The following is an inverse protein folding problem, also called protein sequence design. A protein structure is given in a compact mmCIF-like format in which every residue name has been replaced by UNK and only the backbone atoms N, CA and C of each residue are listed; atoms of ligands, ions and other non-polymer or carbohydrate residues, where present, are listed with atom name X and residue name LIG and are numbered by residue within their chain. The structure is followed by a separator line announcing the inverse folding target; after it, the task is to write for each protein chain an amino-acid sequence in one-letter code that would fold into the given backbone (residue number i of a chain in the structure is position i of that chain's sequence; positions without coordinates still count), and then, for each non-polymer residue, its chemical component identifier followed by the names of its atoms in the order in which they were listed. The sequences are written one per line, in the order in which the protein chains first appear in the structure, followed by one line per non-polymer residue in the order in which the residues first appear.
data_IF_424958639128
#
_entry.id   IF_424958639128
#
_cell.length_a   1.000
_cell.length_b   1.000
_cell.length_c   1.000
_cell.angle_alpha   90.00
_cell.angle_beta   90.00
_cell.angle_gamma   90.00
#
_symmetry.space_group_name_H-M   'P 1'
#
loop_
_entity.id
_entity.type
_entity.pdbx_description
1 polymer ?
#
# COMPACT_ATOMS: atom_id res chain seq x y z
N UNK A 1 -7.01 7.65 -33.63
CA UNK A 1 -5.11 7.40 -33.85
C UNK A 1 -4.51 7.75 -32.36
N UNK A 2 -5.01 9.42 -32.13
CA UNK A 2 -3.89 9.96 -30.97
C UNK A 2 -4.75 9.68 -29.70
N UNK A 3 -5.87 9.34 -29.25
CA UNK A 3 -6.61 9.66 -27.88
C UNK A 3 -5.82 8.02 -27.76
N UNK A 4 -5.96 6.61 -28.32
CA UNK A 4 -5.53 6.00 -27.71
C UNK A 4 -3.42 6.06 -26.77
N UNK A 5 -2.92 6.54 -28.02
CA UNK A 5 -1.79 6.78 -27.27
C UNK A 5 -1.45 7.66 -25.97
N UNK A 6 -2.15 8.61 -25.99
CA UNK A 6 -2.52 9.51 -24.68
C UNK A 6 -2.78 8.43 -23.39
N UNK A 7 -3.89 7.68 -23.47
CA UNK A 7 -4.39 6.91 -22.70
C UNK A 7 -3.79 5.82 -22.39
N UNK A 8 -2.94 5.16 -23.35
CA UNK A 8 -1.89 4.08 -23.33
C UNK A 8 -0.18 4.10 -22.46
N UNK A 9 0.21 5.31 -23.43
CA UNK A 9 1.92 5.58 -22.84
C UNK A 9 1.43 6.39 -21.91
N UNK A 10 1.00 7.51 -21.59
CA UNK A 10 0.95 8.75 -20.47
C UNK A 10 0.44 8.12 -19.54
N UNK A 11 -0.88 7.80 -19.20
CA UNK A 11 -1.48 6.79 -17.89
C UNK A 11 -0.68 5.95 -17.95
N UNK A 12 0.09 4.72 -18.31
CA UNK A 12 0.60 3.82 -18.19
C UNK A 12 2.46 4.50 -17.52
N UNK A 13 3.04 5.81 -17.84
CA UNK A 13 3.74 6.15 -17.67
C UNK A 13 4.03 6.89 -16.40
N UNK A 14 2.96 7.73 -16.21
CA UNK A 14 2.38 8.61 -15.38
C UNK A 14 1.77 7.49 -13.87
N UNK A 15 1.16 6.33 -14.06
CA UNK A 15 0.84 5.65 -12.73
C UNK A 15 2.00 5.07 -12.29
N UNK A 16 3.21 5.08 -12.45
CA UNK A 16 4.27 4.76 -11.62
C UNK A 16 5.11 5.81 -10.73
N UNK A 17 4.50 7.19 -10.90
CA UNK A 17 5.12 8.49 -10.01
C UNK A 17 3.33 8.68 -9.28
N UNK A 18 2.50 8.36 -9.84
CA UNK A 18 1.21 8.73 -9.17
C UNK A 18 1.00 7.80 -7.88
N UNK A 19 1.49 6.12 -8.11
CA UNK A 19 1.27 5.01 -7.13
C UNK A 19 2.09 5.47 -5.97
N UNK A 20 2.90 5.93 -6.48
CA UNK A 20 4.16 5.95 -5.45
C UNK A 20 4.07 7.16 -4.78
N UNK A 21 3.39 8.63 -4.90
CA UNK A 21 2.77 9.65 -4.73
C UNK A 21 1.96 9.01 -3.46
N UNK A 22 0.99 8.46 -4.21
CA UNK A 22 -0.29 7.94 -3.04
C UNK A 22 0.07 6.94 -1.80
N UNK A 23 0.99 6.28 -1.77
CA UNK A 23 2.19 5.73 -1.14
C UNK A 23 2.53 6.35 -0.02
N UNK A 24 2.89 7.30 -0.76
CA UNK A 24 3.90 8.31 0.42
C UNK A 24 3.16 8.67 1.28
N UNK A 25 1.67 9.31 0.65
CA UNK A 25 0.48 9.80 1.28
C UNK A 25 -0.17 9.24 2.03
N UNK A 26 -0.25 7.73 1.99
CA UNK A 26 -1.00 6.80 2.51
C UNK A 26 -0.17 6.60 4.18
N UNK A 27 1.59 6.43 3.79
CA UNK A 27 2.13 6.19 4.92
C UNK A 27 2.39 7.58 5.87
N UNK A 28 1.59 8.88 5.70
CA UNK A 28 1.62 10.24 6.36
C UNK A 28 0.20 10.39 7.00
N UNK A 29 -0.92 9.47 6.36
CA UNK A 29 -2.34 9.25 6.81
C UNK A 29 -2.34 8.54 7.72
N UNK A 30 -1.42 7.28 7.63
CA UNK A 30 -1.47 5.87 8.66
C UNK A 30 -0.88 6.32 10.20
N UNK A 31 -0.13 7.42 9.73
CA UNK A 31 0.76 8.24 10.82
C UNK A 31 0.03 9.27 11.52
N UNK A 32 -1.07 10.03 11.02
CA UNK A 32 -1.74 10.91 11.00
C UNK A 32 -3.23 9.91 11.90
N UNK A 33 -3.53 8.89 11.53
CA UNK A 33 -4.45 8.30 12.16
C UNK A 33 -4.27 7.56 13.34
N UNK A 34 -2.65 7.70 13.97
CA UNK A 34 -2.67 7.10 15.09
C UNK A 34 -2.84 8.07 16.08
N UNK A 35 -2.36 9.16 15.76
CA UNK A 35 -2.78 10.44 16.64
C UNK A 35 -4.41 10.54 16.82
N UNK A 36 -5.14 10.57 15.80
CA UNK A 36 -6.48 10.31 15.76
C UNK A 36 -6.98 9.31 17.07
N UNK A 37 -6.51 8.07 16.71
CA UNK A 37 -6.87 6.98 17.49
C UNK A 37 -6.18 7.61 19.17
N UNK A 38 -5.40 8.22 19.44
CA UNK A 38 -4.82 8.01 21.03
C UNK A 38 -6.06 9.71 21.27
N UNK A 39 -5.77 10.88 20.40
CA UNK A 39 -7.31 11.84 20.81
C UNK A 39 -8.23 11.37 20.95
N UNK A 40 -9.19 10.82 20.74
CA UNK A 40 -10.81 9.89 20.67
C UNK A 40 -10.27 8.72 21.43
N UNK A 41 -9.59 8.47 21.76
CA UNK A 41 -9.18 7.18 22.72
C UNK A 41 -9.96 6.04 22.00
N UNK A 42 -9.94 5.80 21.13
CA UNK A 42 -10.13 4.85 20.25
C UNK A 42 -9.26 3.43 20.34
N UNK A 43 -9.65 2.83 20.67
CA UNK A 43 -8.75 1.07 20.60
C UNK A 43 -8.29 0.51 18.93
N UNK A 44 -7.11 1.20 18.76
CA UNK A 44 -6.80 1.05 17.39
C UNK A 44 -5.08 0.54 17.42
N UNK A 45 -5.12 -0.01 16.08
CA UNK A 45 -3.50 -0.85 15.96
C UNK A 45 -2.54 -0.20 16.03
N UNK A 46 -2.92 1.03 15.87
CA UNK A 46 -1.64 2.34 15.72
C UNK A 46 -1.05 2.31 17.39
N UNK A 47 -2.35 3.18 17.61
CA UNK A 47 -1.57 3.44 19.56
C UNK A 47 -1.21 2.16 20.18
N UNK A 48 -2.01 0.88 19.77
CA UNK A 48 -1.13 -0.04 20.62
C UNK A 48 0.13 -0.05 20.23
N UNK A 49 0.48 -0.23 18.84
CA UNK A 49 1.83 -0.63 18.58
C UNK A 49 2.52 0.61 19.10
N UNK A 50 2.42 1.91 19.34
CA UNK A 50 2.68 3.26 19.66
C UNK A 50 2.95 2.94 21.50
N UNK A 51 2.07 2.51 21.92
CA UNK A 51 2.09 2.27 23.66
C UNK A 51 3.17 1.37 24.08
N UNK A 52 3.12 0.17 22.78
CA UNK A 52 4.47 -0.78 23.12
C UNK A 52 5.65 -0.66 22.69
N UNK A 53 5.88 0.28 21.74
CA UNK A 53 7.09 0.85 21.83
C UNK A 53 7.97 1.60 22.76
N UNK A 54 7.06 2.38 23.26
CA UNK A 54 6.72 3.82 24.59
C UNK A 54 7.52 2.68 25.60
N UNK A 55 6.45 1.58 25.78
CA UNK A 55 7.02 0.94 26.98
C UNK A 55 8.05 -0.15 26.96
N UNK A 56 8.27 -0.16 25.26
CA UNK A 56 9.81 -1.12 25.63
C UNK A 56 9.15 -3.00 25.40
N UNK A 57 7.88 -2.71 25.58
CA UNK A 57 7.30 -4.41 25.53
C UNK A 57 7.74 -4.73 23.74
N UNK A 58 9.00 -5.31 23.49
CA UNK A 58 9.19 -5.35 22.54
C UNK A 58 8.52 -6.93 21.55
N UNK A 59 8.02 -7.87 22.72
CA UNK A 59 6.99 -8.50 22.18
C UNK A 59 5.75 -8.32 21.44
N UNK A 60 5.45 -7.23 22.16
CA UNK A 60 4.11 -6.55 21.70
C UNK A 60 4.34 -5.89 20.26
N UNK A 61 5.11 -4.99 20.53
CA UNK A 61 5.72 -4.55 19.22
C UNK A 61 6.01 -5.24 18.13
N UNK A 62 6.62 -6.66 17.99
CA UNK A 62 7.13 -7.53 16.94
C UNK A 62 5.87 -8.03 16.74
N UNK A 63 4.80 -8.31 17.57
CA UNK A 63 3.17 -9.03 17.03
C UNK A 63 2.46 -8.38 16.01
N UNK A 64 2.81 -6.75 16.57
CA UNK A 64 2.18 -5.60 16.00
C UNK A 64 2.43 -5.26 14.50
N UNK A 65 3.70 -5.29 14.70
CA UNK A 65 4.60 -5.28 13.07
C UNK A 65 4.15 -6.56 12.21
N UNK A 66 4.08 -7.92 12.59
CA UNK A 66 3.88 -8.75 12.05
C UNK A 66 2.76 -8.67 11.21
N UNK A 67 1.13 -8.23 12.26
CA UNK A 67 -0.23 -8.18 11.33
C UNK A 67 0.14 -7.23 10.73
N UNK A 68 0.90 -6.23 10.58
CA UNK A 68 0.49 -4.85 9.91
C UNK A 68 1.67 -5.87 8.58
N UNK A 69 2.53 -6.25 8.74
CA UNK A 69 3.26 -6.86 7.87
C UNK A 69 2.26 -7.57 6.42
N UNK A 70 1.62 -8.43 7.59
CA UNK A 70 0.58 -9.74 6.80
C UNK A 70 -0.49 -8.88 5.84
N UNK A 71 -0.86 -7.98 6.59
CA UNK A 71 -2.58 -7.28 6.17
C UNK A 71 -1.41 -6.15 4.62
N UNK A 72 -0.07 -5.54 4.69
CA UNK A 72 0.71 -4.98 3.86
C UNK A 72 0.83 -6.20 2.64
N UNK A 73 0.80 -7.70 3.19
CA UNK A 73 1.67 -8.34 1.95
C UNK A 73 0.36 -8.81 1.34
N UNK A 74 -1.20 -8.83 2.00
CA UNK A 74 -2.41 -9.11 1.68
C UNK A 74 -2.89 -8.01 0.38
N UNK A 75 -2.65 -6.89 1.03
CA UNK A 75 -3.08 -5.44 0.12
C UNK A 75 -2.37 -5.52 -1.21
N UNK A 76 -0.69 -6.20 -1.12
CA UNK A 76 0.22 -5.97 -2.20
C UNK A 76 -0.19 -7.11 -3.43
N UNK A 77 -0.80 -8.26 -2.82
CA UNK A 77 -1.00 -9.27 -3.69
C UNK A 77 -2.43 -8.95 -4.30
N UNK A 78 -3.11 -7.88 -3.62
CA UNK A 78 -4.89 -7.92 -4.01
C UNK A 78 -4.25 -6.82 -5.19
N UNK A 79 -3.32 -6.19 -5.12
CA UNK A 79 -3.02 -4.94 -6.11
C UNK A 79 -2.54 -5.46 -7.07
N UNK A 80 -1.89 -7.09 -6.85
CA UNK A 80 -0.80 -7.50 -8.35
C UNK A 80 -1.96 -8.37 -8.96
N UNK A 81 -3.00 -8.94 -8.18
CA UNK A 81 -4.41 -9.53 -8.53
C UNK A 81 -5.09 -8.45 -9.66
N UNK A 82 -4.86 -7.35 -9.16
CA UNK A 82 -5.97 -6.39 -9.67
C UNK A 82 -5.37 -5.80 -11.23
N UNK A 83 -3.82 -5.70 -10.83
CA UNK A 83 -3.02 -5.41 -11.94
C UNK A 83 -3.30 -6.59 -13.13
N UNK A 84 -3.17 -7.84 -12.89
CA UNK A 84 -3.07 -8.94 -13.81
C UNK A 84 -4.71 -8.70 -14.46
N UNK A 85 -5.54 -8.88 -13.76
CA UNK A 85 -6.82 -8.82 -14.17
C UNK A 85 -7.08 -7.57 -15.21
N UNK A 86 -6.91 -6.42 -14.86
CA UNK A 86 -6.83 -5.26 -15.47
C UNK A 86 -6.06 -5.10 -16.76
N UNK A 87 -5.11 -5.63 -16.80
CA UNK A 87 -4.20 -5.93 -17.99
C UNK A 87 -3.94 -7.03 -18.43
N UNK A 88 -4.94 -7.35 -19.70
CA UNK A 88 -5.03 -8.44 -20.11
C UNK A 88 -3.77 -8.86 -21.37
N UNK A 89 -2.88 -8.12 -21.43
CA UNK A 89 -1.75 -7.87 -22.60
C UNK A 89 0.00 -8.81 -22.07
N UNK A 90 -0.39 -8.80 -20.42
CA UNK A 90 1.14 -9.94 -19.90
C UNK A 90 1.51 -10.49 -20.93
N UNK A 91 0.32 -11.68 -21.41
CA UNK A 91 0.35 -12.67 -21.90
C UNK A 91 1.25 -12.64 -23.24
N UNK A 92 2.00 -11.68 -23.96
CA UNK A 92 2.68 -11.46 -25.17
C UNK A 92 3.86 -11.23 -24.78
N UNK A 93 4.95 -11.57 -24.17
CA UNK A 93 6.22 -11.70 -23.71
C UNK A 93 6.80 -13.12 -24.47
N UNK A 94 6.04 -14.38 -25.13
CA UNK A 94 6.86 -14.98 -25.31
C UNK A 94 6.15 -15.90 -26.86
N UNK A 95 6.39 -15.00 -28.08
CA UNK A 95 6.73 -15.30 -28.79
C UNK A 95 7.01 -14.49 -30.54
N UNK A 96 8.06 -14.37 -30.58
CA UNK A 96 8.31 -13.88 -32.22
C UNK A 96 8.83 -12.96 -31.95
N UNK A 97 10.16 -13.07 -32.76
CA UNK A 97 11.21 -11.86 -33.50
C UNK A 97 11.92 -11.16 -31.97
#
# INVERSE_FOLDING_TARGET
PRRVVIWRHILRNSLLPTITVIATQTGYLIGGLVVVEDLFNYPGLGRLIFTAATDKDFPMLEAGVLVIGVVYLAATLIADIVYTVLNPRIRLGGSDQ
#
